data_IF_997440115343
#
_entry.id   IF_997440115343
#
_cell.length_a   1.000
_cell.length_b   1.000
_cell.length_c   1.000
_cell.angle_alpha   90.00
_cell.angle_beta   90.00
_cell.angle_gamma   90.00
#
_symmetry.space_group_name_H-M   'P 1'
#
loop_
_entity.id
_entity.type
_entity.pdbx_description
1 polymer ?
#
# COMPACT_ATOMS: atom_id res chain seq x y z
N UNK A 1 -4.36 28.57 -2.72
CA UNK A 1 -3.48 27.82 -2.41
C UNK A 1 -3.92 26.01 -3.14
N UNK A 2 -3.68 25.79 -3.64
CA UNK A 2 -4.31 23.72 -3.63
C UNK A 2 -3.57 22.88 -2.73
N UNK A 3 -4.52 23.01 -1.61
CA UNK A 3 -4.02 22.10 -0.57
C UNK A 3 -3.31 20.24 -1.14
N UNK A 4 -2.54 20.03 -0.44
CA UNK A 4 -2.19 18.78 -0.48
C UNK A 4 -3.26 17.87 -0.11
N UNK A 5 -3.47 17.10 -1.28
CA UNK A 5 -4.44 15.62 -0.70
C UNK A 5 -3.59 14.54 -0.79
N UNK A 6 -4.10 13.43 -0.12
CA UNK A 6 -3.33 12.00 -0.14
C UNK A 6 -4.47 10.63 -0.45
N UNK A 7 -3.50 9.88 -0.81
CA UNK A 7 -3.95 8.47 -0.40
C UNK A 7 -3.48 7.63 -0.18
N UNK A 8 -4.52 6.83 0.90
CA UNK A 8 -3.58 5.88 1.44
C UNK A 8 -4.68 4.56 1.54
N UNK A 9 -3.34 3.65 1.02
CA UNK A 9 -3.91 2.90 0.79
C UNK A 9 -3.38 1.69 2.14
N UNK A 10 -3.95 0.26 1.85
CA UNK A 10 -3.82 -0.79 3.18
C UNK A 10 -4.29 -1.87 2.27
N UNK A 11 -4.09 -3.20 2.87
CA UNK A 11 -4.01 -4.84 1.99
C UNK A 11 -5.35 -4.82 2.78
N UNK A 12 -5.66 -4.56 4.12
CA UNK A 12 -6.67 -4.90 4.83
C UNK A 12 -7.71 -3.86 5.34
N UNK A 13 -8.95 -4.65 4.36
CA UNK A 13 -10.00 -3.59 4.80
C UNK A 13 -10.31 -3.22 6.11
N UNK A 14 -10.05 -4.26 7.13
CA UNK A 14 -10.64 -3.85 8.17
C UNK A 14 -9.45 -2.60 9.31
N UNK A 15 -8.40 -2.16 8.47
CA UNK A 15 -7.58 -1.23 8.63
C UNK A 15 -8.30 0.05 8.17
N UNK A 16 -8.86 -0.01 7.29
CA UNK A 16 -9.52 1.08 5.83
C UNK A 16 -10.94 1.55 7.12
N UNK A 17 -11.43 0.33 7.43
CA UNK A 17 -12.55 0.62 8.62
C UNK A 17 -12.32 1.44 9.39
N UNK A 18 -11.23 0.92 10.46
CA UNK A 18 -10.69 2.10 11.71
C UNK A 18 -10.51 3.20 10.84
N UNK A 19 -9.83 3.23 10.02
CA UNK A 19 -9.57 4.96 9.25
C UNK A 19 -10.39 5.57 9.21
N UNK A 20 -11.88 5.31 8.45
CA UNK A 20 -12.76 5.65 8.94
C UNK A 20 -13.23 6.29 9.65
N UNK A 21 -13.52 5.34 10.71
CA UNK A 21 -13.64 5.60 12.16
C UNK A 21 -12.96 7.28 12.62
N UNK A 22 -11.86 6.90 12.64
CA UNK A 22 -10.73 8.08 13.29
C UNK A 22 -10.99 9.14 12.50
N UNK A 23 -10.80 9.17 11.04
CA UNK A 23 -11.19 10.37 10.35
C UNK A 23 -12.35 11.44 10.15
N UNK A 24 -13.25 10.60 10.43
CA UNK A 24 -14.84 10.59 11.28
C UNK A 24 -14.67 11.79 12.57
N UNK A 25 -14.13 10.38 13.34
CA UNK A 25 -13.91 11.32 14.91
C UNK A 25 -12.67 12.92 14.84
N UNK A 26 -12.19 13.02 13.83
CA UNK A 26 -11.58 14.15 14.09
C UNK A 26 -12.17 15.18 12.76
N UNK A 27 -12.88 14.80 12.24
CA UNK A 27 -13.63 15.90 11.42
C UNK A 27 -13.18 16.11 9.66
N UNK A 28 -12.53 15.13 9.62
CA UNK A 28 -11.57 14.88 8.25
C UNK A 28 -12.77 14.31 7.28
N UNK A 29 -13.23 15.04 6.17
CA UNK A 29 -13.54 14.52 5.09
C UNK A 29 -13.21 13.75 4.58
N UNK A 30 -13.41 12.17 3.66
CA UNK A 30 -12.70 11.93 3.01
C UNK A 30 -13.79 10.95 2.22
N UNK A 31 -13.21 10.06 1.22
CA UNK A 31 -13.92 8.96 0.15
C UNK A 31 -13.08 7.82 0.10
N UNK A 32 -13.90 6.33 0.58
CA UNK A 32 -13.10 5.46 0.30
C UNK A 32 -13.77 4.18 -0.40
N UNK A 33 -12.87 3.31 -1.04
CA UNK A 33 -12.98 2.39 -1.59
C UNK A 33 -13.03 0.49 -0.25
N UNK A 34 -13.80 0.49 0.48
CA UNK A 34 -13.62 -0.62 1.31
C UNK A 34 -14.43 -1.91 0.36
N UNK A 35 -13.88 -3.14 0.60
CA UNK A 35 -14.35 -3.87 0.09
C UNK A 35 -15.77 -4.65 -0.48
N UNK A 36 -16.42 -3.85 0.54
CA UNK A 36 -18.30 -3.74 0.09
C UNK A 36 -18.30 -2.45 -1.17
N UNK A 37 -17.42 -1.76 -1.40
CA UNK A 37 -17.91 -0.76 -2.37
C UNK A 37 -18.16 -1.30 -3.84
N UNK A 38 -19.73 -1.59 -4.34
CA UNK A 38 -19.98 -2.16 -5.85
C UNK A 38 -19.08 -1.37 -6.70
N UNK A 39 -18.85 -1.86 -8.30
CA UNK A 39 -17.88 -1.77 -9.08
C UNK A 39 -18.27 -0.32 -9.81
N UNK A 40 -19.44 -0.44 -9.91
CA UNK A 40 -20.31 0.71 -10.38
C UNK A 40 -20.43 1.92 -9.41
N UNK A 41 -19.42 1.93 -8.28
CA UNK A 41 -19.65 3.37 -7.03
C UNK A 41 -18.48 3.67 -7.27
N UNK A 42 -17.31 2.84 -7.64
CA UNK A 42 -16.06 3.41 -7.67
C UNK A 42 -15.65 4.73 -8.69
N UNK A 43 -16.08 4.93 -9.66
CA UNK A 43 -15.79 5.89 -10.79
C UNK A 43 -16.57 7.07 -9.96
N UNK A 44 -18.00 6.90 -9.28
CA UNK A 44 -18.26 7.64 -8.88
C UNK A 44 -17.58 8.43 -7.87
N UNK A 45 -16.96 7.89 -6.49
CA UNK A 45 -16.04 8.03 -5.59
C UNK A 45 -14.95 8.67 -6.47
N UNK A 46 -14.24 8.66 -7.47
CA UNK A 46 -13.09 9.25 -8.40
C UNK A 46 -13.65 10.14 -8.57
N UNK A 47 -14.57 10.72 -9.12
CA UNK A 47 -14.88 11.71 -9.22
C UNK A 47 -15.12 12.70 -8.59
N UNK A 48 -15.95 12.38 -7.42
CA UNK A 48 -16.38 13.37 -6.24
C UNK A 48 -15.13 13.47 -5.77
N UNK A 49 -13.84 12.18 -5.39
CA UNK A 49 -12.29 13.11 -5.30
C UNK A 49 -12.04 14.15 -6.04
N UNK A 50 -12.10 13.81 -7.47
CA UNK A 50 -11.46 14.43 -8.48
C UNK A 50 -12.10 15.91 -8.28
N UNK A 51 -13.25 16.58 -7.94
CA UNK A 51 -14.22 17.70 -8.10
C UNK A 51 -14.36 18.34 -7.07
N UNK A 52 -14.13 17.47 -5.82
CA UNK A 52 -13.97 18.29 -4.80
C UNK A 52 -12.87 18.45 -3.52
N UNK A 53 -12.86 19.72 -3.92
CA UNK A 53 -10.73 19.78 -3.49
C UNK A 53 -11.25 19.89 -1.65
N UNK A 54 -12.48 19.99 -1.38
CA UNK A 54 -12.22 19.95 0.30
C UNK A 54 -12.47 18.98 1.16
N UNK A 55 -12.24 18.02 0.07
CA UNK A 55 -11.62 16.38 0.40
C UNK A 55 -10.80 15.68 0.27
N UNK A 56 -9.48 15.49 1.52
CA UNK A 56 -8.36 15.84 1.48
C UNK A 56 -8.21 14.32 1.88
N UNK A 57 -8.33 13.03 1.84
CA UNK A 57 -8.00 11.69 2.12
C UNK A 57 -9.25 10.89 1.37
N UNK A 58 -8.38 9.61 0.42
CA UNK A 58 -8.93 8.82 -0.46
C UNK A 58 -8.72 7.18 0.12
N UNK A 59 -9.24 6.97 1.01
CA UNK A 59 -9.02 5.49 1.52
C UNK A 59 -8.87 4.16 0.20
N UNK A 60 -7.81 3.32 0.19
CA UNK A 60 -8.30 2.17 -0.77
C UNK A 60 -7.83 1.40 -0.71
N UNK A 61 -8.19 -0.15 -0.92
CA UNK A 61 -7.48 -1.22 -0.66
C UNK A 61 -6.79 -1.39 -1.76
N UNK A 62 -5.24 -2.13 -1.71
CA UNK A 62 -4.72 -1.97 -2.43
C UNK A 62 -4.66 -2.72 -3.56
N UNK A 63 -5.91 -3.94 -3.56
CA UNK A 63 -6.03 -4.80 -4.90
C UNK A 63 -7.40 -3.81 -5.33
N UNK A 64 -7.67 -2.71 -4.81
CA UNK A 64 -9.02 -1.90 -5.51
C UNK A 64 -7.99 -0.81 -6.26
N UNK A 65 -6.65 -0.57 -5.95
CA UNK A 65 -5.36 0.40 -6.93
C UNK A 65 -5.26 -0.34 -8.04
N UNK A 66 -5.41 -2.15 -8.08
CA UNK A 66 -5.23 -2.55 -9.69
C UNK A 66 -6.15 -2.35 -10.89
N UNK A 67 -7.21 -1.35 -10.09
CA UNK A 67 -8.33 -1.24 -11.33
C UNK A 67 -7.89 0.00 -12.22
N UNK A 68 -6.45 0.81 -12.71
CA UNK A 68 -6.94 1.48 -13.48
C UNK A 68 -7.15 2.65 -13.49
N UNK A 69 -7.53 3.24 -12.24
CA UNK A 69 -8.23 4.55 -11.92
C UNK A 69 -7.11 5.55 -11.57
N UNK A 70 -7.36 7.00 -12.22
CA UNK A 70 -6.62 8.14 -12.56
C UNK A 70 -7.07 9.45 -11.03
N UNK A 71 -6.00 8.91 -10.41
CA UNK A 71 -6.14 10.13 -8.94
C UNK A 71 -4.77 10.89 -8.73
N UNK A 72 -4.82 11.83 -9.67
CA UNK A 72 -3.60 12.77 -10.30
C UNK A 72 -4.02 13.80 -9.54
N UNK A 73 -5.60 14.26 -8.86
CA UNK A 73 -5.78 15.02 -7.88
C UNK A 73 -4.94 14.54 -6.58
N UNK A 74 -4.63 13.86 -5.75
CA UNK A 74 -3.74 13.77 -5.22
C UNK A 74 -2.11 13.69 -5.23
N UNK A 75 -1.20 14.12 -4.53
CA UNK A 75 -0.01 14.18 -4.78
C UNK A 75 0.95 13.44 -3.36
N UNK A 76 0.00 12.94 -2.50
CA UNK A 76 0.62 12.29 -1.27
C UNK A 76 0.25 10.72 -1.32
N UNK A 77 0.98 10.13 -1.07
CA UNK A 77 0.60 8.23 -1.50
C UNK A 77 0.99 7.55 -0.28
N UNK A 78 0.37 7.46 0.89
CA UNK A 78 0.53 6.74 2.14
C UNK A 78 0.46 4.84 1.66
N UNK A 79 1.24 4.20 2.00
CA UNK A 79 0.85 2.92 1.93
C UNK A 79 1.08 2.73 3.65
N UNK A 80 -0.24 2.28 4.31
CA UNK A 80 -0.35 2.02 5.55
C UNK A 80 0.46 0.68 6.45
N UNK A 81 0.27 -0.40 5.35
CA UNK A 81 1.09 -1.85 5.54
C UNK A 81 1.34 -1.72 4.13
N UNK A 82 2.46 -2.79 4.08
CA UNK A 82 3.10 -3.46 2.99
C UNK A 82 2.58 -4.43 2.10
N UNK A 83 2.52 -4.75 1.02
CA UNK A 83 3.07 -6.28 0.20
C UNK A 83 3.88 -6.56 0.20
N UNK A 84 4.10 -7.41 0.43
CA UNK A 84 5.49 -8.67 0.49
C UNK A 84 5.51 -8.74 -1.55
N UNK A 85 5.01 -8.49 -2.25
CA UNK A 85 5.02 -8.48 -3.73
C UNK A 85 5.18 -6.50 -4.05
N UNK A 86 6.31 -5.86 -4.11
CA UNK A 86 6.81 -4.70 -4.16
C UNK A 86 5.71 -4.13 -5.44
N UNK A 87 5.90 -4.90 -6.65
CA UNK A 87 5.28 -4.15 -7.70
C UNK A 87 3.52 -3.87 -7.40
N UNK A 88 3.08 -4.30 -6.46
CA UNK A 88 1.71 -3.73 -5.75
C UNK A 88 2.12 -2.54 -5.64
N UNK A 89 2.77 -2.09 -4.25
CA UNK A 89 2.95 -0.94 -3.77
C UNK A 89 3.27 0.32 -4.92
N UNK A 90 4.13 -0.58 -6.00
CA UNK A 90 4.63 0.43 -6.77
C UNK A 90 3.25 0.58 -7.87
N UNK A 91 2.26 -0.07 -8.43
CA UNK A 91 1.13 0.19 -9.14
C UNK A 91 0.06 1.11 -8.10
N UNK A 92 0.19 0.69 -6.78
CA UNK A 92 -0.55 1.93 -5.64
C UNK A 92 0.01 3.32 -6.10
N UNK A 93 1.70 3.64 -6.36
CA UNK A 93 1.90 4.92 -6.24
C UNK A 93 1.48 5.73 -7.44
N UNK A 94 1.43 4.32 -8.54
CA UNK A 94 1.57 4.94 -10.11
C UNK A 94 0.17 5.55 -10.71
N UNK A 95 -0.93 5.22 -9.95
CA UNK A 95 -2.28 6.19 -9.70
C UNK A 95 -2.23 7.70 -9.35
N UNK A 96 -1.16 8.18 -8.64
CA UNK A 96 -1.04 9.58 -9.12
C UNK A 96 0.42 9.83 -9.30
N UNK A 97 1.04 8.95 -9.79
CA UNK A 97 2.26 9.14 -10.74
C UNK A 97 2.09 9.46 -12.37
N UNK A 98 0.86 10.35 -12.86
CA UNK A 98 0.71 10.14 -14.37
C UNK A 98 0.67 11.48 -15.14
N UNK A 99 0.44 10.90 -16.42
CA UNK A 99 -0.14 12.46 -17.14
C UNK A 99 -0.42 13.68 -16.53
N UNK A 100 -0.67 14.10 -16.52
CA UNK A 100 -1.58 15.07 -16.46
C UNK A 100 -1.61 15.55 -14.42
N UNK A 101 -0.29 15.07 -13.86
CA UNK A 101 0.20 15.51 -12.42
C UNK A 101 1.11 16.76 -12.58
N UNK A 102 0.70 17.53 -11.93
CA UNK A 102 1.46 18.85 -11.51
C UNK A 102 2.25 19.07 -10.84
N UNK A 103 2.38 18.16 -9.53
CA UNK A 103 2.70 18.89 -8.30
C UNK A 103 3.80 17.09 -7.87
N UNK A 104 5.11 17.49 -7.09
CA UNK A 104 5.46 16.25 -6.53
C UNK A 104 4.97 15.13 -5.79
N UNK A 105 5.09 14.27 -6.03
CA UNK A 105 4.04 12.78 -5.55
C UNK A 105 5.14 12.68 -4.17
N UNK A 106 4.71 12.67 -3.04
CA UNK A 106 5.79 11.93 -2.34
C UNK A 106 5.00 10.66 -1.67
N UNK A 107 5.46 9.94 -1.58
CA UNK A 107 5.31 8.65 -1.05
C UNK A 107 5.60 8.15 0.27
N UNK A 108 4.97 8.22 0.98
CA UNK A 108 5.46 7.55 2.80
C UNK A 108 5.02 6.00 3.23
N UNK A 109 5.72 5.29 3.42
CA UNK A 109 5.60 4.17 4.06
C UNK A 109 5.97 3.93 5.22
N UNK A 110 4.28 3.38 6.32
CA UNK A 110 4.82 3.05 7.78
C UNK A 110 5.35 1.94 7.43
N UNK A 111 6.26 2.11 8.74
CA UNK A 111 6.59 0.54 9.11
C UNK A 111 6.97 0.35 10.66
N UNK A 112 6.58 -0.20 11.30
CA UNK A 112 6.16 -0.76 12.71
C UNK A 112 7.59 -1.19 13.17
N UNK A 113 8.05 -0.44 14.08
CA UNK A 113 9.26 -1.04 14.30
C UNK A 113 9.62 -2.03 15.54
N UNK A 114 10.52 -3.10 15.01
CA UNK A 114 10.53 -4.82 15.67
C UNK A 114 9.60 -5.17 15.35
N UNK A 115 8.84 -4.65 14.27
CA UNK A 115 7.99 -6.38 14.00
C UNK A 115 7.90 -6.82 12.68
N UNK A 116 7.35 -7.62 11.86
CA UNK A 116 7.26 -8.39 10.39
C UNK A 116 8.04 -7.08 9.19
N UNK A 117 7.25 -5.84 9.56
CA UNK A 117 7.02 -4.80 8.82
C UNK A 117 8.47 -4.25 8.04
N UNK A 118 9.20 -4.73 8.81
CA UNK A 118 10.80 -4.47 8.82
C UNK A 118 11.49 -5.85 7.67
N UNK A 119 10.86 -7.22 8.18
CA UNK A 119 11.27 -8.21 7.34
C UNK A 119 10.55 -7.98 6.11
N UNK A 120 9.41 -8.28 5.56
CA UNK A 120 8.67 -7.40 4.29
C UNK A 120 9.44 -6.40 3.82
N UNK A 121 9.77 -5.15 4.48
CA UNK A 121 10.53 -4.16 3.61
C UNK A 121 11.74 -4.75 3.05
N UNK A 122 12.77 -5.33 4.04
CA UNK A 122 13.69 -5.63 3.51
C UNK A 122 13.80 -6.85 2.16
N UNK A 123 12.50 -7.44 2.27
CA UNK A 123 12.48 -8.29 1.07
C UNK A 123 12.46 -8.09 -0.06
N UNK A 124 11.33 -6.43 -0.06
CA UNK A 124 10.99 -5.88 -1.34
C UNK A 124 12.22 -5.26 -1.81
N UNK A 125 12.74 -4.91 -1.06
CA UNK A 125 13.90 -4.41 -1.17
C UNK A 125 14.73 -5.44 -2.05
N UNK A 126 15.03 -6.43 -2.04
CA UNK A 126 16.05 -7.56 -2.43
C UNK A 126 15.29 -7.75 -3.58
N UNK A 127 14.35 -8.01 -3.42
CA UNK A 127 13.22 -8.54 -4.83
C UNK A 127 13.07 -7.29 -6.14
N UNK A 128 13.42 -5.87 -5.64
CA UNK A 128 13.42 -4.34 -6.59
C UNK A 128 15.14 -4.50 -6.86
N UNK A 129 16.00 -4.98 -6.68
CA UNK A 129 17.27 -5.22 -6.43
C UNK A 129 17.63 -6.39 -7.92
N UNK A 130 17.12 -7.39 -7.61
CA UNK A 130 17.16 -8.57 -8.13
C UNK A 130 16.62 -8.37 -9.20
N UNK A 131 15.37 -7.97 -9.63
CA UNK A 131 14.57 -7.66 -10.71
C UNK A 131 15.88 -6.17 -11.78
N UNK A 132 16.22 -5.39 -10.89
CA UNK A 132 16.95 -4.71 -12.07
C UNK A 132 18.07 -5.19 -12.14
N UNK A 133 18.96 -6.08 -11.73
CA UNK A 133 19.97 -7.25 -12.33
C UNK A 133 19.72 -8.02 -13.11
N UNK A 134 18.20 -8.43 -13.52
CA UNK A 134 18.43 -9.19 -14.38
C UNK A 134 17.06 -9.21 -15.54
N UNK A 135 17.62 -7.75 -15.61
CA UNK A 135 16.73 -6.89 -17.04
C UNK A 135 17.78 -7.45 -17.87
N UNK A 136 18.65 -8.46 -17.82
CA UNK A 136 19.88 -8.92 -18.77
C UNK A 136 20.14 -10.19 -18.99
N UNK A 137 18.96 -11.29 -17.92
CA UNK A 137 19.27 -12.93 -18.48
C UNK A 137 18.49 -13.48 -17.11
N UNK A 138 17.24 -13.88 -18.25
CA UNK A 138 15.73 -13.93 -17.39
C UNK A 138 15.24 -15.56 -17.53
N UNK A 139 16.61 -16.38 -17.02
CA UNK A 139 16.36 -17.91 -16.96
C UNK A 139 16.42 -18.39 -15.71
N UNK A 140 17.52 -17.99 -15.04
CA UNK A 140 18.06 -18.53 -13.66
C UNK A 140 17.30 -18.32 -12.18
N UNK A 141 16.26 -17.05 -12.77
CA UNK A 141 15.89 -16.41 -11.57
C UNK A 141 14.50 -16.71 -10.80
N UNK A 142 13.53 -17.48 -11.55
CA UNK A 142 12.42 -18.22 -10.62
C UNK A 142 12.63 -19.29 -9.94
N UNK A 143 13.96 -20.03 -9.70
CA UNK A 143 14.09 -20.92 -8.92
C UNK A 143 14.50 -20.17 -7.40
N UNK A 144 15.11 -19.28 -7.71
CA UNK A 144 15.82 -18.55 -6.38
C UNK A 144 14.93 -17.90 -5.93
N UNK A 145 13.86 -17.01 -6.30
CA UNK A 145 13.26 -16.40 -5.95
C UNK A 145 11.95 -16.81 -5.47
N UNK A 146 11.44 -18.49 -5.95
CA UNK A 146 10.65 -18.71 -4.70
C UNK A 146 11.10 -19.64 -3.52
N UNK A 147 12.31 -20.26 -3.96
CA UNK A 147 13.36 -20.87 -2.08
C UNK A 147 13.57 -19.39 -1.59
N UNK A 148 13.82 -18.16 -1.79
CA UNK A 148 14.02 -17.17 -1.19
C UNK A 148 12.35 -16.22 -0.53
N UNK A 149 11.23 -16.76 -1.21
CA UNK A 149 10.16 -16.44 -0.85
C UNK A 149 9.63 -17.48 0.53
N UNK A 150 10.35 -18.69 0.51
CA UNK A 150 9.98 -20.00 1.04
C UNK A 150 11.08 -19.39 2.39
N UNK A 151 12.16 -19.76 2.40
CA UNK A 151 12.90 -18.88 3.23
C UNK A 151 12.79 -17.88 4.72
N UNK A 152 11.81 -16.50 3.73
CA UNK A 152 11.53 -15.66 4.33
C UNK A 152 9.96 -15.81 5.09
N UNK A 153 9.51 -16.71 4.47
CA UNK A 153 8.17 -17.43 5.38
C UNK A 153 8.51 -17.92 6.41
N UNK A 154 9.60 -18.78 6.06
CA UNK A 154 9.89 -19.63 7.51
C UNK A 154 11.01 -19.06 9.02
N UNK A 155 11.15 -17.91 7.84
CA UNK A 155 11.61 -16.69 9.02
C UNK A 155 10.32 -16.13 10.28
N UNK A 156 9.38 -15.67 9.17
CA UNK A 156 8.30 -14.63 9.96
C UNK A 156 7.59 -15.70 10.73
N UNK A 157 7.89 -17.25 10.06
CA UNK A 157 6.90 -18.01 10.93
C UNK A 157 7.76 -18.14 12.49
N UNK A 158 8.59 -18.30 11.93
CA UNK A 158 9.86 -18.64 13.48
C UNK A 158 9.63 -17.18 14.37
N UNK A 159 9.90 -16.14 13.91
CA UNK A 159 9.81 -14.66 15.07
C UNK A 159 8.65 -14.71 15.02
N UNK A 160 7.32 -15.03 14.87
CA UNK A 160 6.34 -15.18 15.49
C UNK A 160 6.26 -16.13 16.50
N UNK A 161 6.33 -17.37 16.41
CA UNK A 161 6.36 -18.28 17.40
C UNK A 161 7.26 -18.05 18.31
N UNK A 162 8.51 -17.13 18.14
CA UNK A 162 9.20 -17.30 19.38
C UNK A 162 8.31 -15.92 19.79
N UNK A 163 7.96 -14.37 19.61
CA UNK A 163 6.74 -13.63 20.14
C UNK A 163 5.70 -14.31 20.81
N UNK A 164 5.28 -15.44 20.23
CA UNK A 164 4.27 -15.77 21.38
C UNK A 164 4.65 -16.74 22.49
N UNK A 165 5.60 -17.34 22.23
CA UNK A 165 6.40 -17.78 23.26
C UNK A 165 6.43 -17.09 24.50
N UNK A 166 7.47 -16.18 24.39
CA UNK A 166 8.10 -14.92 24.96
C UNK A 166 6.65 -14.43 25.73
N UNK A 167 5.25 -14.23 25.13
CA UNK A 167 4.23 -13.96 25.30
C UNK A 167 3.44 -14.80 26.52
N UNK A 168 3.81 -16.66 26.25
CA UNK A 168 3.24 -17.13 27.22
C UNK A 168 3.93 -17.60 28.91
N UNK A 169 5.07 -16.81 28.61
CA UNK A 169 5.89 -17.48 29.78
C UNK A 169 5.82 -16.08 30.97
N UNK A 170 5.09 -15.22 30.54
CA UNK A 170 4.91 -13.58 31.24
C UNK A 170 3.42 -14.32 32.27
#
# INVERSE_FOLDING_TARGET
ERRDRMLVFSQFTSVLDILCVCLEHMGVKYVGFTGQTNVGDRQVLVDKFTSDPTIPVFLLSTRAGGLGINLVAANWVVLFDQDFNPQNDKQATDRCYRIGQTKPVTVVRLISRGTIDEDILALAHRKLELADRVSGQAAEVEGDEEQMESDIKGRIASSLLAQVRERSTQ
#
